data_IF_210131445910
#
_entry.id   IF_210131445910
#
_cell.length_a   1.000
_cell.length_b   1.000
_cell.length_c   1.000
_cell.angle_alpha   90.00
_cell.angle_beta   90.00
_cell.angle_gamma   90.00
#
_symmetry.space_group_name_H-M   'P 1'
#
loop_
_entity.id
_entity.type
_entity.pdbx_description
1 polymer ?
#
# COMPACT_ATOMS: atom_id res chain seq x y z
N UNK A 1 -7.55 0.67 -5.70
CA UNK A 1 -7.88 -0.05 -7.05
C UNK A 1 -10.01 0.68 -7.35
N UNK A 2 -10.81 0.19 -6.71
CA UNK A 2 -12.07 0.61 -6.74
C UNK A 2 -12.40 1.94 -5.93
N UNK A 3 -11.75 2.59 -5.43
CA UNK A 3 -12.09 3.84 -4.77
C UNK A 3 -11.31 4.61 -5.36
N UNK A 4 -9.91 4.84 -5.90
CA UNK A 4 -9.05 5.63 -6.32
C UNK A 4 -8.97 5.30 -7.60
N UNK A 5 -9.42 4.10 -8.16
CA UNK A 5 -9.66 4.11 -9.32
C UNK A 5 -7.69 3.47 -10.34
N UNK A 6 -6.95 3.04 -8.81
CA UNK A 6 -5.70 2.55 -9.22
C UNK A 6 -5.65 1.31 -10.03
N UNK A 7 -4.69 0.84 -10.34
CA UNK A 7 -4.41 -0.32 -11.04
C UNK A 7 -3.95 -1.56 -9.73
N UNK A 8 -4.11 -2.99 -10.04
CA UNK A 8 -3.34 -3.65 -9.20
C UNK A 8 -1.64 -3.09 -8.48
N UNK A 9 -0.97 -2.74 -9.41
CA UNK A 9 0.03 -2.53 -8.88
C UNK A 9 0.46 -1.43 -8.64
N UNK A 10 -0.49 0.19 -9.21
CA UNK A 10 -0.31 1.18 -7.96
C UNK A 10 -1.24 0.68 -6.99
N UNK A 11 -1.98 0.08 -6.59
CA UNK A 11 -2.73 -0.74 -5.39
C UNK A 11 -1.64 -1.04 -4.51
N UNK A 12 -1.01 -1.72 -4.87
CA UNK A 12 0.56 -2.41 -4.19
C UNK A 12 0.90 -1.95 -3.39
N UNK A 13 1.91 -0.67 -4.48
CA UNK A 13 2.85 0.04 -4.16
C UNK A 13 2.58 1.00 -3.58
N UNK A 14 1.13 1.54 -3.13
CA UNK A 14 0.94 2.63 -2.12
C UNK A 14 1.47 2.09 -0.69
N UNK A 15 1.44 3.58 -0.11
CA UNK A 15 2.14 3.35 1.31
C UNK A 15 0.91 3.10 2.29
N UNK A 16 1.46 2.27 3.29
CA UNK A 16 0.39 1.52 4.64
C UNK A 16 1.11 2.42 5.64
N UNK A 17 -0.11 2.49 6.26
CA UNK A 17 -0.26 3.24 8.06
C UNK A 17 -1.17 2.10 8.81
N UNK A 18 -0.22 1.41 9.78
CA UNK A 18 -1.07 0.43 10.57
C UNK A 18 -1.29 1.25 12.10
N UNK A 19 -2.00 0.86 12.83
CA UNK A 19 -1.99 1.26 14.28
C UNK A 19 -1.45 0.48 15.03
N UNK A 20 -0.20 0.35 16.03
CA UNK A 20 0.39 -0.27 16.68
C UNK A 20 -0.93 -0.36 18.33
N UNK A 21 -0.24 -1.49 19.33
CA UNK A 21 -0.70 -1.87 20.42
C UNK A 21 -0.42 -0.41 21.25
N UNK A 22 0.15 0.45 21.40
CA UNK A 22 0.79 1.34 21.94
C UNK A 22 -0.30 2.79 21.51
N UNK A 23 -0.98 3.11 20.47
CA UNK A 23 -1.67 3.58 20.07
C UNK A 23 -1.01 4.60 18.72
N UNK A 24 0.33 4.61 18.40
CA UNK A 24 0.97 5.09 17.39
C UNK A 24 0.50 4.79 16.02
N UNK A 25 0.40 5.81 14.96
CA UNK A 25 0.55 5.40 13.68
C UNK A 25 1.96 4.99 13.14
N UNK A 26 2.09 3.62 12.64
CA UNK A 26 3.41 3.33 12.08
C UNK A 26 3.08 3.75 10.39
N UNK A 27 3.79 4.69 10.17
CA UNK A 27 3.91 5.21 8.57
C UNK A 27 5.19 4.65 7.80
N UNK A 28 4.79 3.67 6.24
CA UNK A 28 5.89 3.41 5.82
C UNK A 28 6.66 4.32 4.76
N UNK A 29 7.18 4.25 4.36
CA UNK A 29 8.44 4.96 4.02
C UNK A 29 7.70 5.61 2.41
N UNK A 30 6.70 5.30 1.79
CA UNK A 30 5.79 5.75 0.55
C UNK A 30 5.26 7.12 1.43
N UNK A 31 4.42 6.60 2.79
CA UNK A 31 3.98 7.80 3.36
C UNK A 31 4.14 8.99 3.03
N UNK A 32 4.06 10.24 2.54
CA UNK A 32 4.70 11.38 2.40
C UNK A 32 5.00 12.34 3.62
N UNK A 33 6.15 13.28 3.19
CA UNK A 33 6.33 13.59 5.09
C UNK A 33 5.52 14.77 5.35
N UNK A 34 4.35 15.30 4.32
CA UNK A 34 3.72 16.41 4.20
C UNK A 34 2.24 15.91 5.00
N UNK A 35 1.76 14.53 4.76
CA UNK A 35 1.04 13.91 5.54
C UNK A 35 0.97 13.57 7.12
N UNK A 36 2.64 12.85 6.77
CA UNK A 36 2.64 12.55 8.44
C UNK A 36 3.34 13.93 9.42
N UNK A 37 3.31 15.06 8.97
CA UNK A 37 3.51 16.17 9.62
C UNK A 37 2.09 16.32 9.93
N UNK A 38 1.30 16.50 9.14
CA UNK A 38 -0.44 16.92 8.93
C UNK A 38 -1.12 16.16 9.96
N UNK A 39 -0.91 14.77 10.24
CA UNK A 39 -1.28 13.69 11.55
C UNK A 39 -1.01 14.47 12.71
N UNK A 40 0.50 14.56 13.10
CA UNK A 40 1.09 14.95 13.76
C UNK A 40 0.57 16.39 14.84
N UNK A 41 0.15 17.18 13.51
CA UNK A 41 -0.88 18.65 14.16
C UNK A 41 -2.10 18.05 14.34
N UNK A 42 -2.62 17.20 14.34
CA UNK A 42 -4.36 16.60 14.38
C UNK A 42 -3.83 15.67 15.72
N UNK A 43 -2.24 15.85 16.62
CA UNK A 43 -2.28 15.05 17.73
C UNK A 43 -2.09 13.83 17.98
N UNK A 44 -1.76 13.18 16.45
CA UNK A 44 -1.64 11.76 16.24
C UNK A 44 0.10 11.62 16.80
N UNK A 45 0.05 10.50 17.82
CA UNK A 45 1.69 9.62 17.66
C UNK A 45 2.35 9.46 15.91
N UNK A 46 2.82 9.25 15.25
CA UNK A 46 3.04 8.93 13.89
C UNK A 46 4.64 9.17 13.93
N UNK A 47 4.75 7.72 13.68
CA UNK A 47 6.18 7.04 13.92
C UNK A 47 6.56 6.20 12.58
N UNK A 48 7.88 5.88 11.91
CA UNK A 48 8.44 5.32 10.83
C UNK A 48 8.31 3.66 11.24
N UNK A 49 7.47 2.96 10.05
CA UNK A 49 7.08 1.52 10.27
C UNK A 49 8.72 1.16 10.53
N UNK A 50 8.92 0.11 11.17
CA UNK A 50 10.27 -0.62 11.57
C UNK A 50 10.46 -1.29 10.56
N UNK A 51 9.90 -1.46 9.72
CA UNK A 51 9.62 -2.81 8.31
C UNK A 51 8.62 -2.14 7.23
N UNK A 52 8.50 -3.12 6.22
CA UNK A 52 6.86 -2.58 5.40
C UNK A 52 6.28 -3.87 5.72
N UNK A 53 4.86 -3.65 5.92
CA UNK A 53 3.48 -3.79 6.24
C UNK A 53 3.22 -5.13 5.55
N UNK A 54 3.90 -6.24 5.68
CA UNK A 54 2.67 -7.25 4.74
C UNK A 54 3.26 -7.66 3.74
N UNK A 55 2.64 -8.01 2.42
CA UNK A 55 3.03 -8.22 1.39
C UNK A 55 1.52 -8.94 0.47
N UNK A 56 0.97 -8.22 -0.79
CA UNK A 56 -0.09 -8.71 -1.71
C UNK A 56 0.53 -9.19 -3.11
N UNK A 57 -0.43 -10.07 -3.15
CA UNK A 57 -0.50 -10.16 -4.80
C UNK A 57 -1.92 -9.96 -5.40
N UNK A 58 -2.09 -9.51 -6.45
CA UNK A 58 -3.44 -9.45 -7.22
C UNK A 58 -3.16 -9.77 -8.43
N UNK A 59 -4.50 -10.51 -8.40
CA UNK A 59 -5.05 -11.05 -10.04
C UNK A 59 -6.53 -9.73 -10.14
N UNK A 60 -6.56 -9.29 -11.00
CA UNK A 60 -7.95 -8.46 -11.79
C UNK A 60 -8.57 -9.60 -13.02
N UNK A 61 -9.88 -9.48 -12.40
CA UNK A 61 -10.34 -10.12 -13.60
C UNK A 61 -10.92 -9.11 -14.28
N UNK A 62 -10.35 -8.19 -15.77
CA UNK A 62 -10.87 -7.26 -16.48
C UNK A 62 -12.11 -8.04 -17.50
N UNK A 63 -13.43 -7.97 -17.49
CA UNK A 63 -14.47 -8.39 -18.22
C UNK A 63 -14.65 -7.48 -19.14
N UNK A 64 -14.17 -6.69 -19.26
CA UNK A 64 -14.45 -5.63 -20.57
C UNK A 64 -13.61 -6.08 -21.51
N UNK A 65 -12.32 -6.28 -21.31
CA UNK A 65 -11.05 -6.47 -21.93
C UNK A 65 -10.79 -7.97 -22.54
N UNK A 66 -11.48 -8.89 -21.62
CA UNK A 66 -10.91 -10.21 -21.22
C UNK A 66 -9.86 -10.49 -20.66
N UNK A 67 -8.97 -9.77 -20.44
CA UNK A 67 -7.25 -9.92 -19.73
C UNK A 67 -7.70 -10.15 -18.30
N UNK A 68 -6.32 -10.60 -18.09
CA UNK A 68 -6.34 -11.15 -16.33
C UNK A 68 -4.65 -9.89 -16.11
N UNK A 69 -5.24 -8.73 -14.85
CA UNK A 69 -4.27 -7.66 -15.02
C UNK A 69 -3.66 -8.66 -13.49
N UNK A 70 -2.24 -8.55 -13.33
CA UNK A 70 -1.17 -9.26 -12.04
C UNK A 70 -0.66 -8.00 -11.67
N UNK A 71 -0.66 -7.81 -10.55
CA UNK A 71 0.38 -7.07 -9.43
C UNK A 71 0.78 -7.92 -8.30
N UNK A 72 2.53 -7.75 -8.40
CA UNK A 72 3.22 -8.08 -7.28
C UNK A 72 3.99 -7.24 -6.29
N UNK A 73 3.48 -6.93 -5.10
CA UNK A 73 4.10 -6.45 -4.30
C UNK A 73 5.62 -6.13 -4.42
N UNK A 74 6.20 -5.03 -4.11
CA UNK A 74 7.72 -4.62 -3.90
C UNK A 74 8.53 -4.97 -3.06
N UNK A 75 7.47 -5.24 -1.61
CA UNK A 75 8.00 -6.02 -0.15
C UNK A 75 8.60 -7.35 -0.17
N UNK A 76 8.51 -8.38 -1.11
CA UNK A 76 8.31 -9.52 -1.08
C UNK A 76 9.27 -10.13 -2.86
N UNK A 77 9.91 -10.51 -2.94
CA UNK A 77 10.74 -11.14 -4.31
C UNK A 77 9.48 -12.15 -4.96
N UNK A 78 8.33 -11.59 -4.89
CA UNK A 78 7.38 -12.28 -5.97
C UNK A 78 6.91 -11.62 -7.51
N UNK A 79 6.34 -12.56 -8.10
CA UNK A 79 6.19 -12.11 -9.89
C UNK A 79 4.61 -12.64 -10.40
N UNK A 80 4.30 -11.61 -10.91
CA UNK A 80 3.26 -11.57 -11.81
C UNK A 80 3.30 -12.35 -13.15
N UNK A 81 2.85 -13.08 -13.63
CA UNK A 81 3.10 -13.76 -14.76
C UNK A 81 1.88 -13.77 -15.79
N UNK A 82 2.13 -13.51 -16.99
CA UNK A 82 0.34 -13.51 -17.85
C UNK A 82 0.84 -14.96 -18.77
N UNK A 83 -0.40 -15.06 -18.98
CA UNK A 83 -0.18 -16.10 -20.80
C UNK A 83 -1.04 -15.41 -21.66
#
# INVERSE_FOLDING_TARGET
MTIFGMDPQEALDDGRIFWDNDGALLAESGIPSQTRSALIDYVHQVLSAPGPFGAGQIIQIDHQSGFLIGGSDPRKDGLALGW
#
